data_IF_833699492022
#
_entry.id   IF_833699492022
#
_cell.length_a   1.000
_cell.length_b   1.000
_cell.length_c   1.000
_cell.angle_alpha   90.00
_cell.angle_beta   90.00
_cell.angle_gamma   90.00
#
_symmetry.space_group_name_H-M   'P 1'
#
loop_
_entity.id
_entity.type
_entity.pdbx_description
1 polymer ?
#
# COMPACT_ATOMS: atom_id res chain seq x y z
N UNK A 1 -10.11 14.37 -19.92
CA UNK A 1 -9.38 12.26 -19.59
C UNK A 1 -10.90 11.31 -19.27
N UNK A 2 -11.08 10.79 -20.05
CA UNK A 2 -12.52 9.93 -20.20
C UNK A 2 -12.32 8.87 -19.10
N UNK A 3 -12.81 8.67 -18.06
CA UNK A 3 -12.32 7.47 -17.29
C UNK A 3 -13.56 6.68 -17.58
N UNK A 4 -13.09 5.71 -17.62
CA UNK A 4 -13.48 4.42 -18.12
C UNK A 4 -14.00 3.30 -16.87
N UNK A 5 -13.71 3.95 -15.41
CA UNK A 5 -13.92 3.63 -14.10
C UNK A 5 -15.07 4.24 -13.28
N UNK A 6 -15.37 4.13 -12.84
CA UNK A 6 -16.71 4.76 -11.65
C UNK A 6 -16.34 4.53 -10.29
N UNK A 7 -15.35 4.92 -9.09
CA UNK A 7 -15.33 4.32 -7.81
C UNK A 7 -16.18 5.06 -7.34
N UNK A 8 -17.18 4.49 -6.06
CA UNK A 8 -18.16 5.43 -5.56
C UNK A 8 -18.57 4.40 -4.15
N UNK A 9 -18.70 5.64 -3.40
CA UNK A 9 -19.16 4.78 -1.94
C UNK A 9 -20.92 5.10 -1.59
N UNK A 10 -21.77 4.61 -0.89
CA UNK A 10 -23.15 4.49 -0.71
C UNK A 10 -22.69 4.45 1.20
N UNK A 11 -23.84 5.61 1.78
CA UNK A 11 -23.73 5.21 3.05
C UNK A 11 -25.21 6.00 3.68
N UNK A 12 -25.11 5.85 4.98
CA UNK A 12 -26.57 6.43 5.08
C UNK A 12 -26.46 8.32 5.47
N UNK A 13 -27.66 8.89 4.68
CA UNK A 13 -27.93 10.40 4.91
C UNK A 13 -27.58 10.84 5.90
N UNK A 14 -27.14 10.50 7.29
CA UNK A 14 -27.01 10.60 8.48
C UNK A 14 -25.82 10.77 8.83
N UNK A 15 -24.33 9.87 7.82
CA UNK A 15 -23.01 9.94 8.47
C UNK A 15 -22.42 10.94 7.51
N UNK A 16 -21.09 10.84 8.52
CA UNK A 16 -20.17 11.86 7.85
C UNK A 16 -19.67 11.63 6.62
N UNK A 17 -20.12 12.81 5.69
CA UNK A 17 -19.63 12.98 4.10
C UNK A 17 -18.38 13.21 4.28
N UNK A 18 -17.99 13.93 5.17
CA UNK A 18 -16.56 14.09 4.58
C UNK A 18 -15.24 12.95 4.99
N UNK A 19 -16.03 12.30 6.10
CA UNK A 19 -15.02 11.08 6.23
C UNK A 19 -15.00 9.62 5.88
N UNK A 20 -16.12 9.49 4.40
CA UNK A 20 -16.17 8.95 3.12
C UNK A 20 -15.67 9.56 2.59
N UNK A 21 -15.80 10.66 2.09
CA UNK A 21 -14.74 11.35 1.15
C UNK A 21 -13.29 11.43 1.11
N UNK A 22 -13.10 11.01 2.87
CA UNK A 22 -11.41 10.76 2.88
C UNK A 22 -10.92 9.62 2.67
N UNK A 23 -11.64 8.31 3.05
CA UNK A 23 -11.84 6.87 2.58
C UNK A 23 -11.53 6.88 1.05
N UNK A 24 -12.91 7.51 0.58
CA UNK A 24 -12.87 7.09 -0.78
C UNK A 24 -11.64 8.27 -1.88
N UNK A 25 -10.59 8.92 -1.11
CA UNK A 25 -9.51 9.72 -1.49
C UNK A 25 -8.60 8.35 -1.11
N UNK A 26 -8.53 8.22 0.13
CA UNK A 26 -7.68 7.15 0.39
C UNK A 26 -7.19 5.94 -1.15
N UNK A 27 -8.27 5.73 -1.05
CA UNK A 27 -8.63 4.40 -2.21
C UNK A 27 -8.19 4.58 -3.36
N UNK A 28 -8.47 5.87 -4.03
CA UNK A 28 -8.21 6.11 -5.15
C UNK A 28 -6.41 6.65 -5.36
N UNK A 29 -6.13 6.99 -4.32
CA UNK A 29 -4.78 7.49 -4.24
C UNK A 29 -4.06 6.83 -4.19
N UNK A 30 -4.43 5.37 -3.70
CA UNK A 30 -3.51 4.28 -2.63
C UNK A 30 -3.88 3.47 -3.76
N UNK A 31 -4.47 3.47 -5.24
CA UNK A 31 -4.46 2.77 -6.23
C UNK A 31 -3.25 3.15 -7.26
N UNK A 32 -3.35 4.16 -7.01
CA UNK A 32 -1.96 5.20 -7.85
C UNK A 32 -0.62 4.81 -7.04
N UNK A 33 -0.36 4.93 -5.83
CA UNK A 33 0.88 4.09 -5.35
C UNK A 33 0.67 2.71 -5.91
N UNK A 34 -0.22 1.57 -5.67
CA UNK A 34 -0.20 0.21 -6.21
C UNK A 34 0.13 -0.22 -7.45
N UNK A 35 -0.19 0.61 -8.41
CA UNK A 35 -0.62 0.60 -9.93
C UNK A 35 0.50 1.02 -10.73
N UNK A 36 0.92 2.06 -9.99
CA UNK A 36 2.39 3.12 -10.31
C UNK A 36 1.75 3.75 -11.77
N UNK A 37 0.53 3.70 -12.04
CA UNK A 37 -0.13 4.41 -13.62
C UNK A 37 -1.42 4.77 -13.29
N UNK A 38 -1.96 4.47 -12.38
CA UNK A 38 -3.63 4.28 -11.76
C UNK A 38 -4.33 3.64 -12.41
N UNK A 39 -5.13 3.70 -12.10
CA UNK A 39 -6.35 2.21 -12.26
C UNK A 39 -7.71 2.67 -13.53
N UNK A 40 -6.96 1.68 -14.97
CA UNK A 40 -8.03 1.89 -15.46
C UNK A 40 -8.96 0.40 -15.15
N UNK A 41 -9.95 0.32 -16.41
CA UNK A 41 -11.29 -1.22 -16.36
C UNK A 41 -9.84 -2.18 -17.33
N UNK A 42 -9.26 -1.90 -17.62
CA UNK A 42 -8.13 -3.40 -18.07
C UNK A 42 -7.76 -3.66 -16.63
N UNK A 43 -6.44 -2.99 -16.08
CA UNK A 43 -6.02 -2.93 -14.40
C UNK A 43 -7.06 -3.70 -13.71
N UNK A 44 -8.15 -3.21 -13.39
CA UNK A 44 -9.24 -3.37 -12.57
C UNK A 44 -9.66 -4.86 -13.00
N UNK A 45 -9.74 -5.14 -14.07
CA UNK A 45 -10.56 -6.74 -14.43
C UNK A 45 -8.90 -7.63 -14.59
N UNK A 46 -7.66 -7.02 -14.69
CA UNK A 46 -6.66 -8.02 -14.15
C UNK A 46 -6.04 -8.37 -12.76
N UNK A 47 -6.31 -7.29 -12.19
CA UNK A 47 -6.09 -7.44 -10.40
C UNK A 47 -7.04 -7.24 -9.92
N UNK A 48 -8.00 -7.63 -9.90
CA UNK A 48 -9.02 -7.59 -8.99
C UNK A 48 -8.95 -8.32 -8.01
N UNK A 49 -8.30 -9.16 -7.27
CA UNK A 49 -8.34 -9.74 -6.18
C UNK A 49 -7.08 -8.61 -5.40
N UNK A 50 -6.69 -8.06 -6.23
CA UNK A 50 -5.76 -6.97 -5.44
C UNK A 50 -6.69 -5.52 -5.14
N UNK A 51 -7.00 -5.11 -6.05
CA UNK A 51 -8.23 -4.06 -5.56
C UNK A 51 -9.41 -4.60 -4.28
N UNK A 52 -9.80 -5.78 -4.02
CA UNK A 52 -10.65 -6.31 -3.25
C UNK A 52 -9.49 -6.19 -1.63
N UNK A 53 -8.32 -6.59 -1.57
CA UNK A 53 -7.18 -6.90 -0.35
C UNK A 53 -7.25 -5.27 -0.20
N UNK A 54 -7.21 -4.43 -1.12
CA UNK A 54 -6.94 -3.16 -0.49
C UNK A 54 -8.60 -2.17 -0.02
N UNK A 55 -9.60 -2.34 -0.65
CA UNK A 55 -10.50 -2.13 -0.30
C UNK A 55 -10.82 -2.58 1.53
N UNK A 56 -10.68 -3.44 1.82
CA UNK A 56 -10.38 -4.47 2.92
C UNK A 56 -9.47 -3.92 4.05
N UNK A 57 -8.45 -3.22 3.09
CA UNK A 57 -7.36 -2.38 4.17
C UNK A 57 -8.43 -1.09 4.89
N UNK A 58 -8.85 -0.81 4.01
CA UNK A 58 -9.78 0.49 4.15
C UNK A 58 -11.08 0.72 5.15
N UNK A 59 -11.88 -0.81 5.21
CA UNK A 59 -13.38 -0.47 5.19
C UNK A 59 -13.51 -2.22 5.58
N UNK A 60 -13.81 -2.56 6.53
CA UNK A 60 -14.36 -3.91 7.32
C UNK A 60 -15.21 -3.36 7.71
N UNK A 61 -16.14 -4.48 7.77
CA UNK A 61 -17.76 -4.19 8.08
C UNK A 61 -18.45 -3.20 7.88
N UNK A 62 -17.99 -2.17 6.95
CA UNK A 62 -18.29 -0.84 6.87
C UNK A 62 -18.29 0.32 7.64
N UNK A 63 -17.05 -0.21 8.80
CA UNK A 63 -16.97 0.70 9.16
C UNK A 63 -14.88 1.26 8.44
N UNK A 64 -14.99 2.68 8.68
CA UNK A 64 -13.87 2.87 8.08
C UNK A 64 -12.52 2.84 8.78
N UNK A 65 -11.58 1.63 8.76
CA UNK A 65 -10.28 1.74 9.61
C UNK A 65 -9.42 2.76 9.14
N UNK A 66 -9.32 3.04 7.86
CA UNK A 66 -8.25 3.43 7.28
C UNK A 66 -8.28 4.85 6.35
N UNK A 67 -7.81 6.10 6.34
CA UNK A 67 -7.75 6.74 5.40
C UNK A 67 -6.33 7.21 5.01
N UNK A 68 -5.46 7.20 5.48
CA UNK A 68 -3.89 7.49 4.74
C UNK A 68 -3.76 6.24 3.62
N UNK A 69 -3.32 6.67 2.58
CA UNK A 69 -3.00 5.66 1.36
C UNK A 69 -2.09 5.13 1.28
N UNK A 70 -0.80 5.72 1.81
CA UNK A 70 0.37 5.52 2.14
C UNK A 70 0.61 4.21 2.76
N UNK A 71 -0.12 3.93 3.94
CA UNK A 71 -0.69 2.83 5.28
C UNK A 71 -1.48 2.27 3.88
N UNK A 72 -2.21 2.12 3.85
CA UNK A 72 -3.25 1.35 2.85
C UNK A 72 -2.16 0.21 1.73
N UNK A 73 -1.53 1.22 0.98
CA UNK A 73 -0.24 0.36 -0.06
C UNK A 73 0.67 -0.34 0.44
N UNK A 74 1.20 0.12 1.78
CA UNK A 74 2.01 -0.87 2.35
C UNK A 74 1.44 -1.91 3.10
N UNK A 75 0.61 -2.05 3.33
CA UNK A 75 -0.02 -3.17 4.10
C UNK A 75 -0.58 -4.36 2.99
N UNK A 76 -1.42 -3.25 2.16
CA UNK A 76 -1.43 -4.17 0.88
C UNK A 76 -0.27 -5.60 0.06
N UNK A 77 0.78 -4.87 -0.10
CA UNK A 77 2.01 -4.89 -0.34
C UNK A 77 2.57 -6.12 0.90
N UNK A 78 2.65 -5.80 1.85
CA UNK A 78 3.07 -6.63 2.68
C UNK A 78 1.86 -8.14 3.09
N UNK A 79 0.98 -7.49 2.57
CA UNK A 79 -0.33 -8.58 2.66
C UNK A 79 0.04 -10.28 1.51
N UNK A 80 0.94 -10.13 0.68
CA UNK A 80 1.48 -10.51 -0.80
C UNK A 80 2.51 -11.65 -0.28
N UNK A 81 3.28 -11.08 0.94
CA UNK A 81 4.28 -11.56 1.69
C UNK A 81 4.42 -12.81 2.64
N UNK A 82 2.96 -12.94 3.49
CA UNK A 82 2.59 -13.53 4.09
C UNK A 82 2.56 -15.56 3.85
N UNK A 83 3.26 -15.79 2.08
CA UNK A 83 3.47 -16.98 1.78
C UNK A 83 4.83 -17.24 1.35
N UNK A 84 5.89 -16.21 1.45
CA UNK A 84 7.64 -17.15 1.17
C UNK A 84 8.29 -15.60 1.77
N UNK A 85 9.14 -15.83 3.03
CA UNK A 85 10.23 -14.97 3.41
C UNK A 85 10.69 -13.58 3.08
N UNK A 86 10.57 -12.46 4.49
CA UNK A 86 11.30 -11.16 3.69
C UNK A 86 11.09 -10.52 2.77
N UNK A 87 9.92 -9.75 2.99
CA UNK A 87 9.08 -8.34 2.91
C UNK A 87 10.17 -7.36 4.03
N UNK A 88 11.48 -6.62 3.30
CA UNK A 88 11.87 -5.80 3.87
C UNK A 88 11.80 -4.72 2.53
N UNK A 89 10.90 -3.93 2.20
CA UNK A 89 11.05 -2.76 1.30
C UNK A 89 12.00 -1.70 2.41
N UNK A 90 13.37 -1.36 1.74
CA UNK A 90 13.93 -0.67 1.78
C UNK A 90 15.52 -0.96 1.02
N UNK A 91 15.39 -0.11 -0.32
CA UNK A 91 16.49 -0.48 -0.71
C UNK A 91 17.80 0.82 -0.32
N UNK A 92 17.60 1.38 0.27
CA UNK A 92 18.33 1.70 1.14
C UNK A 92 18.96 1.37 2.07
N UNK A 93 18.32 1.58 3.26
CA UNK A 93 18.53 1.40 4.52
C UNK A 93 19.13 -0.56 4.68
N UNK A 94 19.16 -1.65 4.05
CA UNK A 94 19.78 -2.60 4.01
C UNK A 94 21.11 -2.76 3.59
N UNK A 95 21.03 -2.03 2.40
CA UNK A 95 22.34 -1.71 2.00
C UNK A 95 23.64 -0.47 2.61
N UNK A 96 23.05 0.12 3.36
CA UNK A 96 23.92 1.22 4.52
C UNK A 96 24.01 0.63 5.52
N UNK A 97 23.13 -0.21 6.11
CA UNK A 97 23.12 -1.19 7.70
C UNK A 97 24.28 -1.90 7.68
N UNK A 98 24.25 -2.71 5.88
CA UNK A 98 25.56 -4.10 5.40
C UNK A 98 26.94 -3.20 5.26
N UNK A 99 27.38 -1.99 4.41
CA UNK A 99 28.14 -1.56 4.20
C UNK A 99 28.78 -1.06 5.50
N UNK A 100 27.90 -0.28 6.25
CA UNK A 100 28.56 -0.05 7.82
C UNK A 100 29.18 -1.03 8.79
N UNK A 101 28.69 -2.67 8.77
CA UNK A 101 28.40 -3.71 9.44
C UNK A 101 29.98 -4.19 8.70
N UNK A 102 30.34 -4.50 7.19
CA UNK A 102 31.73 -4.76 7.10
C UNK A 102 32.45 -3.85 7.19
N UNK A 103 32.53 -2.74 7.18
CA UNK A 103 33.43 -1.85 7.54
C UNK A 103 33.93 -1.95 9.28
N UNK A 104 32.90 -2.19 10.02
CA UNK A 104 33.35 -2.89 11.33
C UNK A 104 34.36 -3.59 11.68
N UNK A 105 33.38 -4.82 10.93
CA UNK A 105 34.21 -6.09 10.40
C UNK A 105 35.84 -6.06 10.21
N UNK A 106 35.76 -5.20 8.66
CA UNK A 106 36.94 -5.45 7.99
C UNK A 106 38.42 -4.54 9.24
N UNK A 107 37.84 -4.08 9.98
CA UNK A 107 38.35 -3.35 10.85
C UNK A 107 39.40 -3.70 12.30
N UNK A 108 38.18 -5.21 12.44
CA UNK A 108 38.59 -6.17 13.10
C UNK A 108 39.61 -6.90 12.97
N UNK A 109 39.69 -7.29 11.63
CA UNK A 109 40.28 -8.46 11.20
C UNK A 109 41.94 -8.21 10.62
N UNK A 110 41.74 -6.38 9.94
CA UNK A 110 43.40 -5.71 10.04
C UNK A 110 43.99 -5.26 10.96
N UNK A 111 43.19 -5.41 12.68
CA UNK A 111 43.75 -5.05 13.84
C UNK A 111 43.96 -6.79 14.32
N UNK A 112 45.59 -7.14 14.00
CA UNK A 112 46.60 -7.83 14.26
C UNK A 112 48.19 -8.00 13.59
#
# INVERSE_FOLDING_TARGET
>A
MVSDLIIAALTDPQENELFVSNALNCIVEGFEIIFDKGLDKKIALEFYDKIAIAIDEVIDDGIILEVDSEEMANRVSFKNIKGNETGFSGDGTFTSALNFAKGSLLGLWRGK
#
